data_IF_500515285294
#
_entry.id   IF_500515285294
#
_cell.length_a   1.000
_cell.length_b   1.000
_cell.length_c   1.000
_cell.angle_alpha   90.00
_cell.angle_beta   90.00
_cell.angle_gamma   90.00
#
_symmetry.space_group_name_H-M   'P 1'
#
loop_
_entity.id
_entity.type
_entity.pdbx_description
1 polymer ?
#
# COMPACT_ATOMS: atom_id res chain seq x y z
N UNK A 1 15.55 0.22 -21.05
CA UNK A 1 14.88 -1.64 -20.36
C UNK A 1 13.66 -1.66 -21.56
N UNK A 2 14.41 -3.20 -21.88
CA UNK A 2 14.09 -3.94 -23.04
C UNK A 2 12.54 -4.58 -22.68
N UNK A 3 11.85 -4.76 -23.61
CA UNK A 3 10.50 -4.98 -24.09
C UNK A 3 10.74 -7.30 -24.10
N UNK A 4 9.92 -7.31 -22.86
CA UNK A 4 9.56 -8.30 -22.81
C UNK A 4 8.62 -9.11 -23.85
N UNK A 5 9.63 -9.89 -24.67
CA UNK A 5 8.89 -10.92 -25.69
C UNK A 5 7.79 -11.99 -25.21
N UNK A 6 8.76 -12.65 -24.54
CA UNK A 6 7.82 -13.96 -23.49
C UNK A 6 7.11 -13.56 -22.69
N UNK A 7 5.87 -14.37 -22.54
CA UNK A 7 4.62 -13.97 -21.61
C UNK A 7 4.70 -14.53 -20.31
N UNK A 8 5.34 -15.86 -20.41
CA UNK A 8 5.75 -15.93 -19.01
C UNK A 8 6.82 -15.36 -17.94
N UNK A 9 7.76 -14.94 -18.91
CA UNK A 9 9.13 -13.95 -18.51
C UNK A 9 8.73 -12.79 -18.00
N UNK A 10 7.42 -12.08 -18.54
CA UNK A 10 6.81 -11.02 -17.95
C UNK A 10 6.05 -11.52 -16.93
N UNK A 11 5.25 -12.26 -17.01
CA UNK A 11 4.72 -12.46 -15.54
C UNK A 11 5.45 -12.88 -14.41
N UNK A 12 6.16 -13.41 -14.51
CA UNK A 12 7.58 -13.60 -13.09
C UNK A 12 8.03 -12.46 -13.30
N UNK A 13 8.81 -11.49 -13.92
CA UNK A 13 9.22 -10.14 -13.62
C UNK A 13 7.90 -9.22 -13.35
N UNK A 14 6.46 -9.54 -13.64
CA UNK A 14 5.63 -8.75 -12.55
C UNK A 14 5.32 -8.93 -11.24
N UNK A 15 5.30 -10.28 -10.52
CA UNK A 15 5.23 -10.34 -9.97
C UNK A 15 6.61 -10.24 -8.95
N UNK A 16 8.21 -10.29 -9.32
CA UNK A 16 8.97 -9.59 -8.64
C UNK A 16 9.16 -8.35 -8.79
N UNK A 17 9.16 -7.63 -9.58
CA UNK A 17 9.18 -6.02 -9.03
C UNK A 17 7.93 -5.66 -8.40
N UNK A 18 6.51 -6.28 -8.51
CA UNK A 18 5.63 -5.32 -7.54
C UNK A 18 5.71 -6.21 -6.04
N UNK A 19 5.90 -7.34 -5.88
CA UNK A 19 6.74 -7.64 -4.38
C UNK A 19 7.54 -6.85 -3.64
N UNK A 20 8.60 -6.24 -4.42
CA UNK A 20 9.60 -5.14 -4.09
C UNK A 20 8.85 -3.61 -3.69
N UNK A 21 8.08 -3.06 -4.60
CA UNK A 21 7.24 -2.29 -4.35
C UNK A 21 6.53 -2.50 -3.19
N UNK A 22 5.23 -3.41 -2.90
CA UNK A 22 4.63 -3.41 -1.96
C UNK A 22 5.59 -3.99 -1.18
N UNK A 23 6.45 -4.22 -0.78
CA UNK A 23 7.11 -4.44 0.32
C UNK A 23 7.84 -3.17 0.94
N UNK A 24 7.56 -2.20 0.42
CA UNK A 24 8.16 -0.88 0.75
C UNK A 24 7.66 -0.27 2.22
N UNK A 25 8.14 -0.06 3.53
CA UNK A 25 7.77 0.94 4.44
C UNK A 25 7.04 2.51 3.76
N UNK A 26 5.71 2.36 3.92
CA UNK A 26 4.65 3.68 3.31
C UNK A 26 3.34 3.99 4.82
N UNK A 27 2.97 4.93 3.90
CA UNK A 27 1.35 5.12 5.13
C UNK A 27 0.16 3.78 4.73
N UNK A 28 0.31 3.10 3.86
CA UNK A 28 -0.20 1.91 2.83
C UNK A 28 -0.11 1.02 4.00
N UNK A 29 1.39 0.62 4.52
CA UNK A 29 1.78 0.14 5.43
C UNK A 29 1.19 -0.38 6.93
N UNK A 30 1.59 1.72 7.30
CA UNK A 30 1.19 2.46 8.63
C UNK A 30 0.09 1.90 9.04
N UNK A 31 -1.12 2.48 7.81
CA UNK A 31 -2.49 2.10 8.26
C UNK A 31 -2.85 0.58 8.45
N UNK A 32 -2.54 -0.14 7.70
CA UNK A 32 -2.51 -1.71 7.93
C UNK A 32 -2.35 -2.18 9.21
N UNK A 33 -1.13 -1.72 9.43
CA UNK A 33 -0.67 -2.27 10.95
C UNK A 33 -2.02 -1.75 11.61
N UNK A 34 -1.98 -0.13 11.92
CA UNK A 34 -2.77 0.82 12.75
C UNK A 34 -4.20 -0.49 13.07
N UNK A 35 -4.76 -0.71 12.33
CA UNK A 35 -5.80 -1.61 11.38
C UNK A 35 -5.84 -2.77 11.89
N UNK A 36 -5.07 -3.26 11.78
CA UNK A 36 -5.21 -5.12 12.02
C UNK A 36 -5.05 -5.20 13.31
N UNK A 37 -4.31 -4.22 14.24
CA UNK A 37 -4.61 -4.29 15.62
C UNK A 37 -6.40 -4.72 16.13
N UNK A 38 -7.29 -3.73 15.34
CA UNK A 38 -8.93 -4.16 15.92
C UNK A 38 -9.73 -4.78 14.50
N UNK A 39 -9.05 -5.69 13.28
CA UNK A 39 -9.21 -6.21 12.62
C UNK A 39 -8.94 -7.36 11.93
N UNK A 40 -8.85 -9.02 12.39
CA UNK A 40 -8.12 -9.61 11.56
C UNK A 40 -7.99 -9.41 10.03
N UNK A 41 -9.00 -8.91 9.64
CA UNK A 41 -9.43 -8.92 7.94
C UNK A 41 -9.11 -7.46 7.02
N UNK A 42 -8.32 -6.72 8.44
CA UNK A 42 -7.87 -4.88 7.77
C UNK A 42 -7.28 -5.19 6.50
N UNK A 43 -6.11 -6.19 6.15
CA UNK A 43 -5.37 -5.79 5.42
C UNK A 43 -5.99 -5.96 4.08
N UNK A 44 -7.10 -7.51 3.90
CA UNK A 44 -7.75 -7.58 2.92
C UNK A 44 -8.35 -6.58 2.36
N UNK A 45 -9.51 -5.68 3.01
CA UNK A 45 -9.86 -4.79 3.30
C UNK A 45 -9.04 -3.54 2.87
N UNK A 46 -7.82 -3.33 3.26
CA UNK A 46 -7.13 -2.51 3.22
C UNK A 46 -6.59 -2.03 1.36
N UNK A 47 -6.99 -3.78 1.22
CA UNK A 47 -6.38 -4.36 -0.42
C UNK A 47 -7.58 -3.88 -1.49
N UNK A 48 -8.42 -3.86 -0.99
CA UNK A 48 -9.99 -3.70 -1.80
C UNK A 48 -9.67 -1.81 -1.96
N UNK A 49 -9.43 -1.67 -1.10
CA UNK A 49 -9.49 0.01 -1.51
C UNK A 49 -8.19 0.88 -2.21
N UNK A 50 -7.44 -0.34 -1.79
CA UNK A 50 -5.70 0.22 -2.82
C UNK A 50 -6.38 -0.14 -4.04
N UNK A 51 -6.86 -1.26 -4.26
CA UNK A 51 -7.05 -1.64 -6.16
C UNK A 51 -8.77 -0.52 -6.32
N UNK A 52 -9.76 0.17 -5.75
CA UNK A 52 -10.55 1.06 -6.23
C UNK A 52 -9.60 1.73 -6.73
N UNK A 53 -8.16 2.71 -6.61
CA UNK A 53 -7.39 3.36 -6.53
C UNK A 53 -6.53 3.08 -7.87
N UNK A 54 -6.09 1.85 -7.88
CA UNK A 54 -5.02 1.61 -8.59
C UNK A 54 -5.66 1.07 -9.81
N UNK A 55 -6.92 0.44 -10.04
CA UNK A 55 -7.13 -0.11 -11.47
C UNK A 55 -7.89 0.78 -12.63
N UNK A 56 -8.23 2.11 -11.92
CA UNK A 56 -8.61 3.06 -12.62
C UNK A 56 -7.31 3.87 -13.34
N UNK A 57 -6.36 4.01 -12.26
CA UNK A 57 -4.94 4.83 -12.69
C UNK A 57 -4.18 3.67 -13.36
N UNK A 58 -4.21 2.77 -13.49
CA UNK A 58 -3.48 1.11 -14.35
C UNK A 58 -4.34 1.51 -15.55
N UNK A 59 -5.85 1.42 -16.02
CA UNK A 59 -6.64 1.57 -16.98
C UNK A 59 -6.03 2.68 -17.92
N UNK A 60 -6.00 3.84 -17.34
CA UNK A 60 -5.81 5.77 -17.46
C UNK A 60 -4.24 5.19 -18.10
N UNK A 61 -3.44 4.77 -17.68
CA UNK A 61 -1.88 4.37 -18.17
C UNK A 61 -2.34 4.06 -19.69
N UNK A 62 -3.14 2.59 -19.23
CA UNK A 62 -3.08 1.64 -20.74
C UNK A 62 -3.89 2.02 -21.62
N UNK A 63 -4.59 3.26 -21.98
CA UNK A 63 -5.41 4.31 -22.86
C UNK A 63 -4.01 5.23 -23.15
N UNK A 64 -2.55 5.02 -23.18
CA UNK A 64 -2.27 6.14 -23.70
C UNK A 64 -1.86 7.39 -23.04
N UNK A 65 -2.79 7.79 -21.76
CA UNK A 65 -2.55 9.23 -21.22
C UNK A 65 -1.43 8.87 -19.99
N UNK A 66 -0.35 8.32 -20.29
CA UNK A 66 0.88 7.98 -19.32
C UNK A 66 2.09 9.06 -19.18
N UNK A 67 1.40 9.96 -20.61
CA UNK A 67 2.08 11.59 -20.52
C UNK A 67 1.84 12.45 -19.19
N UNK A 68 0.78 12.43 -18.99
CA UNK A 68 0.13 13.29 -18.00
C UNK A 68 0.91 13.07 -16.38
N UNK A 69 1.59 11.33 -16.14
CA UNK A 69 1.97 10.96 -15.45
C UNK A 69 3.98 11.27 -15.57
N UNK A 70 4.32 11.45 -16.86
CA UNK A 70 5.37 11.87 -17.83
C UNK A 70 5.99 12.90 -16.94
N UNK A 71 4.74 13.94 -16.58
CA UNK A 71 5.46 15.49 -16.67
C UNK A 71 6.17 15.58 -15.26
N UNK A 72 7.01 16.51 -15.48
CA UNK A 72 8.18 16.81 -14.48
C UNK A 72 6.95 17.65 -13.12
N UNK A 73 6.25 18.39 -13.47
CA UNK A 73 5.55 19.21 -12.97
C UNK A 73 4.30 18.12 -12.01
N UNK A 74 3.86 17.17 -12.62
CA UNK A 74 2.75 16.04 -11.85
C UNK A 74 3.93 15.42 -11.10
N UNK A 75 4.64 15.04 -11.03
CA UNK A 75 6.00 14.47 -10.14
C UNK A 75 6.57 15.29 -9.30
N UNK A 76 6.68 16.94 -9.64
CA UNK A 76 7.13 17.47 -8.88
C UNK A 76 6.16 17.82 -7.45
N UNK A 77 4.41 17.70 -8.19
CA UNK A 77 3.45 18.40 -7.17
C UNK A 77 3.61 16.74 -6.18
N UNK A 78 2.91 15.83 -6.77
CA UNK A 78 2.72 14.66 -6.27
C UNK A 78 3.82 14.27 -5.63
N UNK A 79 5.03 14.44 -5.36
CA UNK A 79 6.39 14.69 -4.49
C UNK A 79 5.80 15.46 -3.13
N UNK A 80 5.90 16.95 -3.18
CA UNK A 80 5.65 17.67 -2.57
C UNK A 80 4.20 17.82 -1.34
N UNK A 81 3.27 17.32 -2.73
CA UNK A 81 2.17 17.15 -1.91
C UNK A 81 1.82 16.07 -0.59
N UNK A 82 2.61 14.19 -1.44
CA UNK A 82 2.76 13.41 -0.40
C UNK A 82 4.10 13.64 0.35
N UNK A 83 5.16 14.45 0.30
CA UNK A 83 5.79 14.50 1.23
C UNK A 83 5.68 15.83 2.59
N UNK A 84 4.72 16.75 2.46
CA UNK A 84 3.94 17.42 3.26
C UNK A 84 2.99 16.58 3.96
N UNK A 85 2.31 15.40 3.18
CA UNK A 85 1.60 14.66 3.64
C UNK A 85 2.21 13.34 4.67
N UNK A 86 3.44 13.13 4.57
CA UNK A 86 3.97 12.09 5.51
C UNK A 86 4.79 13.05 7.28
N UNK A 87 4.75 14.28 6.72
CA UNK A 87 5.28 15.25 7.10
C UNK A 87 4.43 15.32 8.24
N UNK A 88 3.12 15.36 7.94
CA UNK A 88 1.70 15.75 8.64
C UNK A 88 1.47 14.55 9.89
N UNK A 89 1.57 13.07 8.51
CA UNK A 89 1.43 11.67 9.39
C UNK A 89 2.47 11.60 10.22
N UNK A 90 4.02 11.57 10.79
CA UNK A 90 4.79 11.91 11.59
C UNK A 90 4.43 12.48 12.70
N UNK A 91 4.61 13.79 12.49
CA UNK A 91 4.14 14.99 13.56
C UNK A 91 2.93 14.37 14.43
N UNK A 92 1.76 13.90 13.47
CA UNK A 92 0.19 13.60 14.09
C UNK A 92 0.71 12.24 14.98
N UNK A 93 1.64 10.98 14.89
CA UNK A 93 2.20 10.09 15.51
C UNK A 93 2.69 10.31 16.84
N UNK A 94 3.75 11.39 16.71
CA UNK A 94 4.34 11.88 17.52
C UNK A 94 3.67 12.62 19.01
N UNK A 95 2.63 13.02 17.95
CA UNK A 95 1.92 13.94 19.18
C UNK A 95 0.64 13.08 20.00
N UNK A 96 -0.17 11.95 19.11
CA UNK A 96 -0.80 11.41 19.87
C UNK A 96 0.06 10.70 21.25
N UNK A 97 1.40 10.92 21.45
CA UNK A 97 1.89 9.85 22.12
C UNK A 97 1.30 10.32 23.44
N UNK A 98 1.27 11.89 23.12
CA UNK A 98 1.18 13.18 24.26
C UNK A 98 -0.39 12.77 25.01
N UNK A 99 -1.25 12.96 23.81
CA UNK A 99 -2.98 13.47 23.94
C UNK A 99 -3.38 11.60 24.19
N UNK A 100 -3.38 11.15 25.12
CA UNK A 100 -4.41 9.80 25.45
C UNK A 100 -5.53 9.67 24.63
N UNK A 101 -5.89 9.56 23.11
CA UNK A 101 -7.59 9.55 22.85
C UNK A 101 -7.51 10.05 21.36
N UNK A 102 -6.58 10.91 20.82
CA UNK A 102 -6.69 11.72 19.03
C UNK A 102 -6.50 10.13 18.21
N UNK A 103 -7.06 9.46 17.78
CA UNK A 103 -7.02 8.32 17.02
C UNK A 103 -6.79 8.83 15.55
N UNK A 104 -5.40 8.59 14.87
CA UNK A 104 -5.72 9.09 13.27
C UNK A 104 -6.85 9.18 12.82
N UNK A 105 -7.26 10.39 11.95
CA UNK A 105 -8.30 10.20 10.73
C UNK A 105 -8.26 9.24 9.95
N UNK A 106 -7.25 8.31 9.69
CA UNK A 106 -7.37 6.96 8.78
C UNK A 106 -7.87 5.67 9.60
N UNK A 107 -7.71 6.20 11.39
CA UNK A 107 -8.00 5.12 12.30
C UNK A 107 -9.50 5.28 12.16
N UNK A 108 -9.90 6.38 12.25
CA UNK A 108 -11.96 6.82 13.08
C UNK A 108 -12.67 6.12 11.29
N UNK A 109 -12.08 5.83 9.87
CA UNK A 109 -12.76 5.85 8.35
C UNK A 109 -12.88 4.37 8.67
N UNK A 110 -13.81 3.18 8.11
CA UNK A 110 -13.45 2.13 7.59
C UNK A 110 -12.29 1.78 6.88
N UNK A 111 -11.97 0.33 6.87
CA UNK A 111 -10.82 -0.25 6.66
C UNK A 111 -10.45 0.35 4.87
N UNK A 112 -11.80 0.19 4.15
CA UNK A 112 -11.62 0.22 2.90
C UNK A 112 -11.61 1.66 2.72
N UNK A 113 -11.59 2.79 3.25
CA UNK A 113 -11.75 4.57 3.12
C UNK A 113 -10.26 4.75 3.53
N UNK A 114 -9.58 4.08 4.61
CA UNK A 114 -8.25 4.15 4.96
C UNK A 114 -7.36 3.80 4.19
N UNK A 115 -7.96 2.52 3.12
CA UNK A 115 -6.66 2.09 2.35
C UNK A 115 -6.95 3.20 0.94
N UNK A 116 -8.26 3.09 0.70
CA UNK A 116 -8.40 4.46 -0.60
C UNK A 116 -7.52 5.63 -0.19
N UNK A 117 -7.78 6.22 0.85
CA UNK A 117 -6.76 7.50 1.45
C UNK A 117 -5.62 7.35 1.46
N UNK A 118 -4.84 6.16 2.17
CA UNK A 118 -3.49 6.14 2.36
C UNK A 118 -2.89 5.61 1.21
N UNK A 119 -3.30 5.09 -0.01
CA UNK A 119 -2.87 5.18 -1.46
C UNK A 119 -3.37 6.08 -2.34
N UNK A 120 -4.35 7.24 -1.89
CA UNK A 120 -3.55 8.51 -2.57
C UNK A 120 -3.00 9.30 -1.88
N UNK A 121 -3.07 9.30 -0.72
CA UNK A 121 -2.14 9.84 -0.13
C UNK A 121 -0.62 9.64 -0.26
N UNK A 122 -0.42 8.34 -0.92
CA UNK A 122 1.20 7.77 -0.82
C UNK A 122 1.72 7.98 -1.45
N UNK A 123 3.10 8.92 -1.80
CA UNK A 123 3.61 9.60 -2.90
C UNK A 123 4.90 8.38 -3.51
N UNK A 124 5.04 7.32 -2.19
CA UNK A 124 5.94 6.42 -3.03
C UNK A 124 5.31 5.64 -4.25
N UNK A 125 3.74 5.55 -3.86
CA UNK A 125 2.52 4.80 -4.80
C UNK A 125 2.66 5.15 -6.21
N UNK A 126 2.77 6.34 -5.89
CA UNK A 126 1.80 7.48 -7.09
C UNK A 126 3.53 7.53 -8.05
N UNK A 127 4.53 7.68 -7.53
CA UNK A 127 5.41 7.70 -8.26
C UNK A 127 6.30 6.54 -8.60
N UNK A 128 5.99 5.52 -8.11
CA UNK A 128 6.26 3.67 -8.39
C UNK A 128 5.46 3.90 -9.63
N UNK A 129 4.27 4.06 -9.57
CA UNK A 129 3.08 3.48 -10.97
C UNK A 129 3.02 4.59 -11.82
N UNK A 130 3.96 5.98 -11.32
CA UNK A 130 3.80 6.83 -13.33
C UNK A 130 5.49 5.91 -13.47
N UNK A 131 6.49 5.54 -12.92
CA UNK A 131 7.52 4.89 -13.56
C UNK A 131 7.27 3.43 -14.07
N UNK A 132 7.77 2.43 -12.60
CA UNK A 132 7.76 1.15 -13.16
C UNK A 132 6.13 0.53 -13.29
N UNK A 133 5.20 1.28 -12.88
CA UNK A 133 3.57 1.05 -13.21
C UNK A 133 3.71 1.21 -14.61
N UNK A 134 3.71 2.48 -14.88
CA UNK A 134 3.44 2.67 -16.22
C UNK A 134 4.44 1.89 -17.92
N UNK A 135 6.31 0.97 -17.35
CA UNK A 135 6.11 0.55 -18.20
C UNK A 135 5.91 -0.89 -17.68
N UNK A 136 5.13 -1.29 -16.81
CA UNK A 136 4.43 -3.07 -16.55
C UNK A 136 3.49 -2.68 -17.59
N UNK A 137 2.48 -1.54 -17.65
CA UNK A 137 1.49 -1.25 -18.35
C UNK A 137 1.36 -1.30 -19.94
N UNK A 138 2.87 -0.42 -20.45
CA UNK A 138 2.94 -0.61 -21.52
C UNK A 138 3.96 -1.94 -22.46
N UNK A 139 4.81 -2.48 -21.59
CA UNK A 139 4.89 -4.07 -21.81
C UNK A 139 3.72 -5.01 -21.84
N UNK A 140 2.62 -5.23 -20.53
CA UNK A 140 1.06 -5.86 -20.80
C UNK A 140 0.73 -5.36 -21.85
N UNK A 141 0.68 -4.07 -22.30
CA UNK A 141 -0.18 -3.98 -23.91
C UNK A 141 0.47 -4.88 -25.12
N UNK A 142 1.31 -4.94 -25.07
CA UNK A 142 2.38 -5.69 -26.13
C UNK A 142 1.68 -7.08 -26.52
N UNK A 143 0.91 -7.59 -25.19
CA UNK A 143 0.31 -8.78 -25.62
C UNK A 143 -1.32 -8.60 -25.52
N UNK A 144 -1.24 -7.51 -25.84
CA UNK A 144 -3.49 -7.06 -25.42
C UNK A 144 -4.23 -6.81 -24.80
N UNK A 145 -5.44 -6.44 -24.94
CA UNK A 145 -6.21 -6.62 -23.81
C UNK A 145 -6.10 -7.55 -22.52
N UNK A 146 -5.97 -8.85 -22.84
CA UNK A 146 -5.88 -10.25 -22.07
C UNK A 146 -4.47 -9.99 -20.82
N UNK A 147 -3.88 -9.66 -21.39
CA UNK A 147 -2.52 -9.07 -20.97
C UNK A 147 -2.23 -8.43 -19.99
N UNK A 148 -3.05 -7.52 -20.35
CA UNK A 148 -3.55 -5.94 -19.26
C UNK A 148 -4.68 -6.59 -18.08
N UNK A 149 -5.24 -7.36 -18.38
CA UNK A 149 -5.77 -7.56 -17.23
C UNK A 149 -5.01 -8.63 -16.85
N UNK A 150 -4.76 -9.69 -16.82
CA UNK A 150 -3.89 -10.55 -16.23
C UNK A 150 -2.71 -9.82 -15.51
N UNK A 151 -1.86 -8.81 -16.12
CA UNK A 151 -1.21 -8.15 -15.60
C UNK A 151 -1.75 -7.63 -14.07
N UNK A 152 -3.08 -6.64 -14.44
CA UNK A 152 -3.44 -6.17 -13.20
C UNK A 152 -4.41 -6.79 -12.24
N UNK A 153 -4.76 -8.10 -12.61
CA UNK A 153 -4.70 -9.34 -11.37
C UNK A 153 -4.18 -9.96 -10.80
N UNK A 154 -2.51 -9.74 -11.25
CA UNK A 154 -1.59 -10.57 -10.92
C UNK A 154 -0.85 -9.49 -10.02
N UNK A 155 -0.66 -7.92 -10.61
CA UNK A 155 -0.43 -7.08 -9.76
C UNK A 155 -0.80 -7.06 -8.17
N UNK A 156 -2.34 -6.99 -8.50
CA UNK A 156 -3.27 -6.39 -7.18
C UNK A 156 -3.20 -8.08 -6.51
N UNK A 157 -2.64 -9.12 -6.79
CA UNK A 157 -2.58 -10.35 -5.90
C UNK A 157 -1.70 -10.30 -4.84
N UNK A 158 -0.31 -8.97 -5.37
CA UNK A 158 0.94 -9.56 -5.12
C UNK A 158 0.32 -8.26 -4.08
N UNK A 159 0.02 -7.23 -4.19
CA UNK A 159 -0.78 -6.17 -2.60
C UNK A 159 -1.73 -7.09 -2.01
N UNK A 160 -2.43 -7.89 -2.66
CA UNK A 160 -3.38 -8.38 -1.26
C UNK A 160 -2.50 -9.30 -0.08
N UNK A 161 -1.99 -10.35 -1.00
CA UNK A 161 -1.17 -11.45 -0.64
C UNK A 161 0.07 -10.89 0.73
N UNK A 162 0.52 -9.33 0.21
CA UNK A 162 1.43 -8.81 1.41
C UNK A 162 0.56 -7.82 1.83
N UNK A 163 -0.60 -7.28 1.87
CA UNK A 163 -1.16 -6.50 3.37
C UNK A 163 -1.98 -7.68 4.01
N UNK A 164 -2.15 -8.92 3.41
CA UNK A 164 -3.20 -9.86 4.52
C UNK A 164 -2.12 -10.53 5.05
N UNK A 165 -0.87 -10.63 5.03
CA UNK A 165 0.51 -11.00 5.65
C UNK A 165 1.13 -10.40 6.49
N UNK A 166 0.77 -8.82 6.72
CA UNK A 166 1.11 -7.98 7.45
C UNK A 166 0.18 -7.93 8.36
N UNK A 167 -0.98 -7.92 8.15
CA UNK A 167 -2.34 -7.79 8.78
C UNK A 167 -1.67 -8.96 9.58
N UNK A 168 -2.28 -10.19 9.53
CA UNK A 168 -2.14 -11.61 10.48
C UNK A 168 -0.64 -11.41 10.97
N UNK A 169 0.87 -11.17 10.67
CA UNK A 169 1.53 -11.30 11.87
C UNK A 169 1.29 -10.28 12.28
N UNK A 170 0.85 -8.86 12.12
CA UNK A 170 1.21 -8.07 13.35
C UNK A 170 -0.32 -8.09 14.51
N UNK A 171 -1.47 -8.96 14.29
CA UNK A 171 -2.08 -9.42 15.02
C UNK A 171 -2.09 -10.66 15.74
N UNK A 172 -1.16 -11.38 15.32
CA UNK A 172 -0.60 -12.17 15.94
C UNK A 172 0.44 -11.72 17.43
N UNK A 173 1.19 -10.93 16.57
CA UNK A 173 2.70 -10.73 17.37
C UNK A 173 1.98 -9.57 18.55
N UNK A 174 0.99 -9.13 18.15
CA UNK A 174 0.27 -8.22 19.27
C UNK A 174 -0.52 -9.30 20.42
N UNK A 175 -1.07 -10.23 20.32
CA UNK A 175 -1.67 -11.35 20.87
C UNK A 175 -0.64 -11.50 21.62
N UNK A 176 0.71 -12.02 21.29
CA UNK A 176 1.51 -12.61 22.21
C UNK A 176 2.45 -11.42 23.02
N UNK A 177 2.38 -10.58 22.34
CA UNK A 177 2.96 -9.40 23.37
C UNK A 177 2.40 -9.03 24.53
N UNK A 178 0.89 -9.16 23.80
CA UNK A 178 -0.10 -8.22 25.17
C UNK A 178 -0.33 -9.52 26.61
N UNK A 179 -0.09 -10.38 26.01
CA UNK A 179 -0.06 -12.16 26.73
C UNK A 179 1.18 -12.04 27.68
N UNK A 180 2.23 -11.62 26.95
CA UNK A 180 3.00 -11.76 28.14
C UNK A 180 3.72 -10.11 28.97
N UNK A 181 3.21 -9.18 28.55
CA UNK A 181 3.38 -8.18 29.30
C UNK A 181 2.20 -8.21 30.45
N UNK A 182 0.80 -8.83 30.62
CA UNK A 182 -0.07 -9.14 31.49
C UNK A 182 0.48 -10.35 32.24
N UNK A 183 0.81 -11.11 32.07
CA UNK A 183 2.12 -12.31 32.53
C UNK A 183 2.56 -10.95 33.96
N UNK A 184 3.75 -10.50 33.12
CA UNK A 184 4.64 -9.58 33.68
C UNK A 184 4.00 -8.80 34.71
N UNK A 185 2.58 -8.15 34.51
CA UNK A 185 2.27 -7.44 35.54
C UNK A 185 1.77 -7.86 36.36
N UNK A 186 1.02 -9.06 36.81
CA UNK A 186 1.02 -10.22 37.50
C UNK A 186 2.01 -10.48 38.17
N UNK A 187 3.44 -10.70 37.69
CA UNK A 187 4.57 -10.99 38.38
C UNK A 187 5.12 -10.03 39.54
N UNK A 188 5.04 -8.77 39.08
CA UNK A 188 5.34 -7.14 39.41
C UNK A 188 4.19 -6.79 40.30
N UNK A 189 3.17 -6.72 40.71
CA UNK A 189 2.26 -6.43 41.76
C UNK A 189 2.51 -6.53 43.53
N UNK A 190 3.09 -5.50 43.59
CA UNK A 190 3.64 -5.84 45.00
C UNK A 190 2.47 -5.85 46.00
N UNK A 191 2.25 -7.17 47.01
CA UNK A 191 1.39 -7.25 48.03
C UNK A 191 1.77 -6.42 48.93
#
# INVERSE_FOLDING_TARGET
MELITDFYLFLLSVILISLSGVMSPGPLFAVTIAKSSREKNAGALISVGHGIVEFPLMSLIYLGFDWIFASLLVQKTIGFVGGALMVYLGLKMLKTRKETGSESPFLKHSSIVSGILATAGNPYFLLWLATIGAFLVMNAALFGPLGFLLFAVVHWSCDLTWNVFVSFTFFKSRRFWTKCTMLFSLFVSPS
#
